data_IF_606915937696
#
_entry.id   IF_606915937696
#
_cell.length_a   1.000
_cell.length_b   1.000
_cell.length_c   1.000
_cell.angle_alpha   90.00
_cell.angle_beta   90.00
_cell.angle_gamma   90.00
#
_symmetry.space_group_name_H-M   'P 1'
#
loop_
_entity.id
_entity.type
_entity.pdbx_description
1 polymer ?
#
# COMPACT_ATOMS: atom_id res chain seq x y z
N UNK A 1 -40.69 -18.63 -37.21
CA UNK A 1 -40.98 -17.62 -36.72
C UNK A 1 -40.90 -18.36 -34.95
N UNK A 2 -39.56 -18.07 -34.65
CA UNK A 2 -39.14 -18.36 -33.37
C UNK A 2 -38.32 -17.28 -33.40
N UNK A 3 -39.03 -16.65 -31.55
CA UNK A 3 -38.64 -15.75 -30.91
C UNK A 3 -37.59 -15.38 -30.56
N UNK A 4 -36.77 -15.22 -30.60
CA UNK A 4 -35.10 -14.42 -29.70
C UNK A 4 -35.74 -13.87 -28.52
N UNK A 5 -35.63 -15.14 -27.72
CA UNK A 5 -35.36 -14.67 -25.70
C UNK A 5 -33.80 -14.17 -25.80
N UNK A 6 -33.81 -12.92 -25.69
CA UNK A 6 -33.36 -11.94 -25.24
C UNK A 6 -33.06 -12.04 -23.62
N UNK A 7 -31.98 -12.94 -22.83
CA UNK A 7 -31.51 -12.87 -21.68
C UNK A 7 -31.12 -11.66 -21.40
N UNK A 8 -32.45 -10.85 -20.71
CA UNK A 8 -31.60 -9.84 -19.75
C UNK A 8 -31.14 -9.96 -18.61
N UNK A 9 -29.78 -10.25 -18.82
CA UNK A 9 -29.05 -10.37 -17.70
C UNK A 9 -29.77 -9.07 -16.52
N UNK A 10 -30.26 -9.25 -15.56
CA UNK A 10 -30.63 -8.29 -14.86
C UNK A 10 -29.27 -7.84 -14.34
N UNK A 11 -28.79 -6.91 -14.16
CA UNK A 11 -27.85 -6.28 -13.16
C UNK A 11 -27.86 -6.21 -11.44
N UNK A 12 -28.16 -7.07 -10.95
CA UNK A 12 -28.36 -7.17 -9.52
C UNK A 12 -27.83 -5.62 -9.01
N UNK A 13 -28.22 -4.82 -9.14
CA UNK A 13 -27.81 -3.48 -8.40
C UNK A 13 -27.65 -3.70 -7.05
N UNK A 14 -26.12 -3.64 -7.12
CA UNK A 14 -25.42 -3.64 -5.72
C UNK A 14 -26.07 -2.53 -4.48
N UNK A 15 -26.44 -3.15 -3.57
CA UNK A 15 -26.84 -2.27 -2.25
C UNK A 15 -25.75 -2.18 -1.92
N UNK A 16 -25.28 -1.03 -1.97
CA UNK A 16 -23.90 -0.41 -0.77
C UNK A 16 -24.16 0.04 0.33
N UNK A 17 -23.68 -1.03 1.36
CA UNK A 17 -23.81 -0.21 3.17
C UNK A 17 -23.07 0.68 3.54
N UNK A 18 -23.44 1.20 4.51
CA UNK A 18 -22.24 2.38 5.42
C UNK A 18 -21.14 1.82 5.79
N UNK A 19 -20.55 2.00 5.15
CA UNK A 19 -18.77 1.33 5.67
C UNK A 19 -18.21 2.43 6.26
N UNK A 20 -17.75 2.32 7.87
CA UNK A 20 -16.89 3.19 8.18
C UNK A 20 -15.41 1.82 8.14
N UNK A 21 -14.42 2.88 7.74
CA UNK A 21 -13.07 2.60 7.83
C UNK A 21 -12.03 3.09 8.80
N UNK A 22 -11.28 2.25 9.63
CA UNK A 22 -10.49 2.51 10.47
C UNK A 22 -9.13 2.10 10.13
N UNK A 23 -8.87 3.08 10.27
CA UNK A 23 -6.94 3.14 9.56
C UNK A 23 -5.75 3.69 10.00
N UNK A 24 -4.65 3.02 9.79
CA UNK A 24 -3.85 4.20 10.56
C UNK A 24 -3.35 5.40 9.30
N UNK A 25 -3.80 5.24 8.50
CA UNK A 25 -3.39 6.49 7.12
C UNK A 25 -4.80 6.90 6.89
N UNK A 26 -5.11 8.25 6.06
CA UNK A 26 -6.13 8.34 5.35
C UNK A 26 -6.20 7.92 3.79
N UNK A 27 -7.38 8.14 3.40
CA UNK A 27 -7.36 8.03 2.33
C UNK A 27 -6.81 8.56 1.30
N UNK A 28 -5.84 8.56 0.56
CA UNK A 28 -4.60 9.53 -0.36
C UNK A 28 -4.25 9.39 -1.41
N UNK A 29 -4.44 10.13 -2.51
CA UNK A 29 -4.01 9.96 -3.79
C UNK A 29 -2.60 9.62 -3.55
N UNK A 30 -1.30 10.62 -3.07
CA UNK A 30 -0.16 10.33 -2.95
C UNK A 30 0.52 9.28 -1.79
N UNK A 31 -0.45 8.57 -0.77
CA UNK A 31 0.23 8.14 0.00
C UNK A 31 0.11 6.34 -0.21
N UNK A 32 1.28 5.93 0.12
CA UNK A 32 0.66 4.53 -0.78
C UNK A 32 -0.43 3.47 -0.41
N UNK A 33 -0.30 3.69 1.03
CA UNK A 33 -1.52 2.62 1.90
C UNK A 33 -2.81 3.69 1.69
N UNK A 34 -2.86 4.61 1.48
CA UNK A 34 -4.08 5.10 1.87
C UNK A 34 -4.80 5.36 -0.05
N UNK A 35 -3.81 5.30 -0.82
CA UNK A 35 -4.17 5.27 -2.41
C UNK A 35 -4.47 3.78 -2.68
N UNK A 36 -4.24 2.97 -1.90
CA UNK A 36 -4.39 1.31 -2.09
C UNK A 36 -5.72 0.92 -1.48
N UNK A 37 -5.73 1.65 -0.37
CA UNK A 37 -7.15 1.13 0.16
C UNK A 37 -8.54 2.17 -0.37
N UNK A 38 -7.86 3.38 -0.80
CA UNK A 38 -8.84 4.34 -1.75
C UNK A 38 -9.39 3.99 -2.90
N UNK A 39 -8.28 3.63 -3.70
CA UNK A 39 -8.49 2.65 -4.87
C UNK A 39 -9.68 1.62 -4.26
N UNK A 40 -9.97 0.76 -4.00
CA UNK A 40 -10.93 -0.18 -3.46
C UNK A 40 -12.41 0.60 -3.68
N UNK A 41 -12.24 1.78 -2.61
CA UNK A 41 -13.89 2.46 -2.69
C UNK A 41 -14.55 3.33 -3.86
N UNK A 42 -13.13 3.37 -5.33
CA UNK A 42 -13.59 3.73 -6.08
C UNK A 42 -15.44 3.76 -6.74
N UNK A 43 -15.68 4.90 -6.89
CA UNK A 43 -17.28 4.58 -6.98
C UNK A 43 -18.57 4.57 -5.87
N UNK A 44 -17.90 3.76 -4.67
CA UNK A 44 -18.69 3.95 -3.72
C UNK A 44 -19.62 5.39 -3.65
N UNK A 45 -20.42 5.10 -3.16
CA UNK A 45 -21.55 6.32 -2.54
C UNK A 45 -21.26 7.14 -0.91
N UNK A 46 -20.41 8.38 -1.52
CA UNK A 46 -19.65 9.02 -0.39
C UNK A 46 -20.38 8.99 0.33
N UNK A 47 -21.51 9.42 0.72
CA UNK A 47 -22.70 9.45 1.90
C UNK A 47 -22.50 8.10 3.06
N UNK A 48 -22.38 6.73 2.30
CA UNK A 48 -22.55 5.51 2.90
C UNK A 48 -20.41 5.03 3.09
N UNK A 49 -19.90 5.99 3.28
CA UNK A 49 -18.13 6.30 3.81
C UNK A 49 -17.97 7.08 4.30
N UNK A 50 -17.32 6.49 5.36
CA UNK A 50 -16.93 6.99 6.50
C UNK A 50 -15.26 6.66 6.81
N UNK A 51 -14.61 7.60 7.16
CA UNK A 51 -13.12 7.12 7.64
C UNK A 51 -12.55 8.01 9.20
N UNK A 52 -11.93 6.84 10.25
CA UNK A 52 -11.40 7.53 11.40
C UNK A 52 -10.20 7.00 11.08
N UNK A 53 -8.78 7.38 10.71
CA UNK A 53 -7.69 7.89 10.82
C UNK A 53 -6.75 8.95 11.30
N UNK A 54 -5.64 8.32 11.85
CA UNK A 54 -4.59 8.57 12.73
C UNK A 54 -3.54 9.75 12.12
N UNK A 55 -3.43 9.41 11.08
CA UNK A 55 -2.11 10.56 10.75
C UNK A 55 -2.35 10.74 8.58
N UNK A 56 -1.95 11.86 8.39
CA UNK A 56 -1.99 12.10 6.75
C UNK A 56 -2.58 13.19 6.49
N UNK A 57 -2.03 14.17 5.80
CA UNK A 57 -2.56 15.32 5.42
C UNK A 57 -3.09 15.37 4.10
N UNK A 58 -2.80 14.80 3.10
CA UNK A 58 -3.42 15.02 1.93
C UNK A 58 -4.81 13.72 1.94
N UNK A 59 -5.69 14.26 1.87
CA UNK A 59 -7.17 13.45 2.05
C UNK A 59 -7.77 13.68 0.73
N UNK A 60 -8.30 11.88 0.18
CA UNK A 60 -8.75 12.20 -0.88
C UNK A 60 -10.11 12.22 -1.15
N UNK A 61 -10.75 13.61 -0.86
CA UNK A 61 -12.08 13.95 -0.72
C UNK A 61 -12.75 13.65 -2.23
N UNK A 62 -11.81 12.96 -3.22
CA UNK A 62 -12.72 12.33 -4.69
C UNK A 62 -13.59 10.72 -4.01
N UNK A 63 -13.38 10.11 -3.14
CA UNK A 63 -13.39 8.75 -2.58
C UNK A 63 -14.24 8.71 -1.44
N UNK A 64 -13.67 9.95 -0.63
CA UNK A 64 -14.61 10.02 0.73
C UNK A 64 -15.31 11.52 1.41
N UNK A 65 -15.94 12.08 1.73
CA UNK A 65 -16.23 13.27 2.37
C UNK A 65 -16.61 13.42 3.72
N UNK A 66 -16.54 12.15 4.69
CA UNK A 66 -16.95 11.84 5.61
C UNK A 66 -15.42 11.51 6.73
N UNK A 67 -14.91 12.49 6.99
CA UNK A 67 -12.92 11.90 8.00
C UNK A 67 -13.25 12.47 9.12
N UNK A 68 -13.31 11.57 9.90
CA UNK A 68 -12.65 11.76 11.42
C UNK A 68 -11.19 11.77 12.10
N UNK A 69 -10.26 13.00 12.63
CA UNK A 69 -8.96 12.51 12.53
C UNK A 69 -8.83 12.75 14.20
N UNK A 70 -8.10 11.70 14.54
CA UNK A 70 -7.52 12.00 15.70
C UNK A 70 -5.84 11.80 16.20
N UNK A 71 -4.61 12.79 16.17
CA UNK A 71 -3.67 12.10 16.13
C UNK A 71 -2.91 12.04 17.51
N UNK A 72 -1.64 11.53 17.29
CA UNK A 72 -0.74 10.82 18.50
C UNK A 72 -1.36 11.76 19.75
N UNK A 73 -0.27 12.71 19.04
CA UNK A 73 -0.31 14.50 19.73
C UNK A 73 -1.57 14.73 20.45
N UNK A 74 -2.96 14.59 20.03
CA UNK A 74 -4.08 14.44 20.37
C UNK A 74 -4.42 13.86 21.25
N UNK A 75 -4.16 12.66 21.21
CA UNK A 75 -4.83 11.42 21.98
C UNK A 75 -3.90 11.92 23.35
N UNK A 76 -2.46 12.05 23.46
CA UNK A 76 -1.48 12.26 24.38
C UNK A 76 -2.25 13.55 25.38
N UNK A 77 -2.64 14.66 24.72
CA UNK A 77 -2.85 16.11 25.04
C UNK A 77 -4.40 15.59 26.35
N UNK A 78 -5.20 14.79 25.49
CA UNK A 78 -6.33 13.91 26.12
C UNK A 78 -5.90 13.00 27.56
N UNK A 79 -5.37 12.24 27.13
CA UNK A 79 -4.75 11.41 28.70
C UNK A 79 -4.63 11.82 29.58
N UNK A 80 -3.57 13.21 29.50
CA UNK A 80 -3.03 14.35 30.36
C UNK A 80 -4.11 15.00 30.70
N UNK A 81 -5.35 15.25 30.60
CA UNK A 81 -6.46 16.07 30.87
C UNK A 81 -6.41 17.26 30.03
N UNK A 82 -5.90 17.34 29.10
CA UNK A 82 -5.98 18.60 28.20
C UNK A 82 -7.54 18.08 27.08
N UNK A 83 -7.70 19.25 26.18
CA UNK A 83 -9.00 19.07 25.71
C UNK A 83 -8.30 18.14 24.33
N UNK A 84 -8.76 17.53 23.73
CA UNK A 84 -8.44 16.97 22.09
C UNK A 84 -9.73 17.50 21.46
N UNK A 85 -8.51 18.19 20.22
CA UNK A 85 -8.52 19.15 19.21
C UNK A 85 -9.05 18.02 18.03
N UNK A 86 -9.36 16.77 18.29
CA UNK A 86 -9.51 15.97 16.74
C UNK A 86 -11.27 16.06 16.31
N UNK A 87 -11.44 15.75 15.51
CA UNK A 87 -12.84 16.48 15.27
C UNK A 87 -13.19 15.55 13.66
N UNK A 88 -14.50 16.23 13.41
CA UNK A 88 -14.99 16.10 11.57
C UNK A 88 -14.09 16.82 10.87
N UNK A 89 -13.03 16.63 9.48
CA UNK A 89 -12.63 17.30 8.73
C UNK A 89 -13.01 17.44 7.47
N UNK A 90 -13.47 18.41 7.41
CA UNK A 90 -14.01 19.37 6.45
C UNK A 90 -13.26 19.27 4.81
N UNK A 91 -13.69 19.51 4.07
CA UNK A 91 -12.98 20.35 2.48
C UNK A 91 -13.29 21.73 3.04
N UNK A 92 -12.17 22.54 3.03
CA UNK A 92 -12.24 23.60 2.66
C UNK A 92 -12.49 24.29 1.59
N UNK A 93 -13.46 24.77 1.38
CA UNK A 93 -14.62 25.80 0.42
C UNK A 93 -13.67 26.84 0.25
N UNK A 94 -12.92 27.10 0.14
CA UNK A 94 -11.89 28.36 -0.60
C UNK A 94 -13.24 29.20 -0.48
N UNK A 95 -12.89 30.56 0.15
CA UNK A 95 -13.75 31.84 0.21
C UNK A 95 -13.26 32.68 -0.76
N UNK A 96 -12.75 32.25 -1.96
CA UNK A 96 -11.74 33.52 -2.35
C UNK A 96 -13.05 33.53 -3.81
N UNK A 97 -13.62 34.47 -3.70
CA UNK A 97 -14.56 34.90 -4.46
C UNK A 97 -15.73 35.65 -4.28
N UNK A 98 -16.25 36.64 -3.13
CA UNK A 98 -16.45 37.87 -2.75
C UNK A 98 -15.84 38.92 -2.01
N UNK A 99 -14.88 39.74 -2.96
CA UNK A 99 -14.48 41.01 -3.00
C UNK A 99 -13.78 41.72 -3.82
N UNK A 100 -14.84 41.78 -5.10
CA UNK A 100 -14.47 42.86 -6.07
C UNK A 100 -14.96 44.09 -5.94
N UNK A 101 -14.32 44.77 -4.71
CA UNK A 101 -14.46 46.24 -5.47
C UNK A 101 -12.98 47.29 -5.96
N UNK A 102 -13.46 47.16 -7.22
CA UNK A 102 -12.58 48.27 -7.62
C UNK A 102 -11.43 49.65 -7.35
N UNK A 103 -10.77 49.00 -7.54
CA UNK A 103 -10.00 50.64 -7.49
C UNK A 103 -8.90 50.85 -8.35
N UNK A 104 -8.89 51.56 -9.76
CA UNK A 104 -8.13 51.61 -10.72
C UNK A 104 -6.64 52.50 -10.13
N UNK A 105 -5.79 51.87 -10.32
CA UNK A 105 -4.68 52.61 -10.68
C UNK A 105 -3.59 51.89 -11.60
N UNK A 106 -3.42 52.51 -12.44
CA UNK A 106 -2.31 52.53 -14.02
C UNK A 106 -0.96 52.15 -13.33
N UNK A 107 -0.23 51.38 -14.27
CA UNK A 107 1.00 51.55 -14.81
C UNK A 107 2.31 51.39 -14.30
N UNK A 108 3.25 50.48 -15.00
CA UNK A 108 4.50 50.31 -15.37
C UNK A 108 5.52 49.39 -14.69
N UNK A 109 5.89 48.18 -15.49
CA UNK A 109 7.03 47.62 -15.82
C UNK A 109 7.44 46.99 -14.48
N UNK A 110 8.09 46.05 -15.71
CA UNK A 110 9.63 44.56 -14.98
C UNK A 110 8.54 43.55 -14.33
N UNK A 111 8.90 42.39 -14.93
CA UNK A 111 9.29 40.63 -14.90
C UNK A 111 10.09 40.69 -13.72
N UNK A 112 9.74 40.23 -12.30
CA UNK A 112 10.53 39.99 -11.84
C UNK A 112 10.27 38.41 -11.16
N UNK A 113 10.73 37.73 -11.68
CA UNK A 113 10.77 36.15 -11.35
C UNK A 113 10.42 35.72 -9.71
N UNK A 114 10.02 36.01 -9.50
CA UNK A 114 9.51 35.34 -7.85
C UNK A 114 9.48 34.09 -7.60
N UNK A 115 10.62 33.34 -6.67
CA UNK A 115 10.99 31.87 -6.40
C UNK A 115 9.83 31.61 -5.89
N UNK A 116 9.10 30.26 -6.24
CA UNK A 116 8.21 29.78 -5.67
C UNK A 116 8.65 29.52 -4.16
N UNK A 117 8.06 29.73 -3.35
CA UNK A 117 8.07 29.38 -1.80
C UNK A 117 8.61 28.09 -1.42
N UNK A 118 9.64 27.31 -1.30
CA UNK A 118 9.39 26.10 -0.99
C UNK A 118 9.32 25.91 0.67
N UNK A 119 7.95 25.30 1.13
CA UNK A 119 7.81 25.46 2.41
C UNK A 119 8.61 24.42 3.00
N UNK A 120 9.47 24.56 3.70
CA UNK A 120 10.50 24.03 4.74
C UNK A 120 9.72 23.34 5.52
N UNK A 121 9.39 22.51 5.35
CA UNK A 121 8.74 21.55 6.19
C UNK A 121 9.88 21.33 7.12
N UNK A 122 9.85 22.12 8.24
CA UNK A 122 11.16 21.19 9.22
C UNK A 122 10.52 20.25 9.73
N UNK A 123 10.95 19.06 9.32
CA UNK A 123 11.00 17.46 9.78
C UNK A 123 11.18 17.47 11.24
N UNK A 124 9.27 17.29 11.76
CA UNK A 124 9.31 17.43 13.32
C UNK A 124 10.27 15.85 13.44
N UNK A 125 11.10 15.95 14.85
CA UNK A 125 11.61 14.89 14.63
C UNK A 125 10.67 13.19 15.28
N UNK A 126 10.75 12.83 14.46
CA UNK A 126 9.33 11.78 14.56
C UNK A 126 10.30 10.83 15.95
N UNK A 127 9.17 10.61 16.93
CA UNK A 127 9.27 9.77 18.40
C UNK A 127 10.11 8.03 17.39
N UNK A 128 10.82 7.75 18.07
CA UNK A 128 11.40 6.58 17.90
C UNK A 128 10.43 5.34 17.80
N UNK A 129 10.42 4.21 16.96
CA UNK A 129 9.28 3.43 17.42
C UNK A 129 9.90 2.25 17.56
N UNK A 130 9.42 2.26 19.04
CA UNK A 130 9.93 0.50 19.97
C UNK A 130 9.03 0.07 20.55
N UNK A 131 9.04 -1.17 21.46
CA UNK A 131 8.19 -1.68 22.20
C UNK A 131 7.40 -0.85 22.97
N UNK A 132 8.45 0.10 23.85
CA UNK A 132 7.87 0.64 24.61
C UNK A 132 7.34 1.91 24.39
N UNK A 133 7.56 2.83 23.71
CA UNK A 133 6.78 3.83 22.86
C UNK A 133 5.42 3.11 22.53
N UNK A 134 5.63 1.92 21.57
CA UNK A 134 4.30 1.31 21.12
C UNK A 134 3.21 0.75 22.29
N UNK A 135 3.98 0.26 23.28
CA UNK A 135 3.22 -0.35 24.89
C UNK A 135 2.56 1.37 25.04
N UNK A 136 3.51 1.65 25.16
CA UNK A 136 2.45 3.68 25.68
C UNK A 136 1.67 4.08 25.05
N UNK A 137 1.64 4.36 23.49
CA UNK A 137 0.83 4.70 22.42
C UNK A 137 -0.59 3.89 22.81
N UNK A 138 -0.51 2.33 22.90
CA UNK A 138 -1.56 1.74 22.99
C UNK A 138 -2.28 1.61 24.49
N UNK A 139 -1.35 2.25 25.67
CA UNK A 139 -2.01 2.33 27.04
C UNK A 139 -2.79 3.81 26.92
N UNK A 140 -2.43 5.30 26.04
CA UNK A 140 -2.56 6.27 25.85
C UNK A 140 -4.15 6.56 25.03
N UNK A 141 -4.46 5.54 23.80
CA UNK A 141 -5.89 4.89 23.14
C UNK A 141 -6.60 4.21 23.77
N UNK A 142 -6.19 3.17 24.37
CA UNK A 142 -6.56 2.27 25.38
C UNK A 142 -7.57 3.28 26.72
N UNK A 143 -7.66 4.29 27.00
CA UNK A 143 -7.87 5.56 27.65
C UNK A 143 -9.66 5.70 27.56
N UNK A 144 -9.31 6.14 25.79
CA UNK A 144 -10.61 6.47 25.38
C UNK A 144 -10.98 7.88 26.13
N UNK A 145 -10.29 8.62 26.28
CA UNK A 145 -10.17 10.40 26.85
C UNK A 145 -10.41 10.89 25.43
N UNK A 146 -9.73 10.55 24.33
CA UNK A 146 -9.92 11.41 23.39
C UNK A 146 -10.99 11.50 22.35
N UNK A 147 -11.67 10.42 23.10
CA UNK A 147 -13.34 10.24 22.42
C UNK A 147 -14.18 11.44 23.43
N UNK A 148 -13.63 12.17 23.90
CA UNK A 148 -14.32 13.43 24.35
C UNK A 148 -14.67 14.48 22.92
N UNK A 149 -13.88 14.48 21.72
CA UNK A 149 -14.13 15.17 20.63
C UNK A 149 -15.07 15.10 20.02
N UNK A 150 -16.07 14.15 20.43
CA UNK A 150 -17.31 13.40 19.42
C UNK A 150 -17.29 12.46 18.99
N UNK A 151 -16.03 11.78 18.88
CA UNK A 151 -16.18 10.27 18.25
C UNK A 151 -17.06 9.36 18.47
N UNK A 152 -17.87 9.23 19.57
CA UNK A 152 -19.14 8.59 19.37
C UNK A 152 -20.16 8.59 18.70
N UNK A 153 -20.47 10.41 19.38
CA UNK A 153 -21.77 11.01 18.54
C UNK A 153 -21.29 10.54 17.04
N UNK A 154 -20.45 10.84 16.51
CA UNK A 154 -20.20 11.12 14.97
C UNK A 154 -20.20 9.40 14.64
N UNK A 155 -19.82 8.39 15.25
CA UNK A 155 -20.19 7.30 14.65
C UNK A 155 -21.61 6.76 14.85
N UNK A 156 -22.26 7.18 15.79
CA UNK A 156 -24.03 7.20 15.88
C UNK A 156 -24.65 7.76 15.21
N UNK A 157 -23.77 8.64 14.45
CA UNK A 157 -24.81 9.50 13.26
C UNK A 157 -24.70 8.90 12.19
N UNK A 158 -23.46 8.40 11.76
CA UNK A 158 -22.98 8.02 10.85
C UNK A 158 -23.74 6.21 10.53
N UNK A 159 -23.90 5.53 11.62
CA UNK A 159 -24.38 4.22 11.92
C UNK A 159 -24.57 3.61 10.92
N UNK A 160 -22.40 2.82 10.91
CA UNK A 160 -22.05 1.90 10.34
C UNK A 160 -22.88 0.78 9.95
N UNK A 161 -23.01 0.08 8.58
CA UNK A 161 -23.52 -1.33 8.96
C UNK A 161 -21.78 -2.55 8.74
N UNK A 162 -21.06 -1.42 7.76
CA UNK A 162 -19.85 -2.48 8.11
C UNK A 162 -18.74 -1.59 8.87
N UNK A 163 -18.15 -2.01 9.50
CA UNK A 163 -16.65 -1.47 10.29
C UNK A 163 -15.37 -2.26 9.42
N UNK A 164 -14.87 -1.72 8.89
CA UNK A 164 -13.39 -2.13 8.06
C UNK A 164 -12.22 -1.79 8.60
N UNK A 165 -11.78 -2.71 9.08
CA UNK A 165 -10.25 -2.66 9.72
C UNK A 165 -9.40 -2.87 8.97
N UNK A 166 -8.08 -1.94 8.82
CA UNK A 166 -6.67 -1.91 8.14
C UNK A 166 -5.90 -2.32 9.11
N UNK A 167 -5.92 -3.49 9.32
CA UNK A 167 -4.98 -4.27 10.12
C UNK A 167 -3.23 -3.65 9.84
N UNK A 168 -2.65 -3.46 10.92
CA UNK A 168 -1.82 -3.13 11.32
C UNK A 168 -0.84 -3.36 12.56
N UNK A 169 -0.29 -2.70 13.47
CA UNK A 169 1.01 -3.07 14.20
C UNK A 169 0.09 -2.56 16.00
N UNK A 170 -0.86 -1.69 15.78
CA UNK A 170 -1.28 -1.08 16.90
C UNK A 170 -2.88 -1.99 17.52
N UNK A 171 -2.44 -2.73 18.46
CA UNK A 171 -3.65 -3.31 19.25
C UNK A 171 -4.76 -2.72 19.42
N UNK A 172 -4.53 -1.34 20.48
CA UNK A 172 -5.97 -0.76 20.31
C UNK A 172 -6.76 -0.22 18.86
N UNK A 173 -6.56 -0.53 18.05
CA UNK A 173 -7.25 -0.42 16.37
C UNK A 173 -7.99 -1.58 16.51
N UNK A 174 -7.18 -3.04 16.82
CA UNK A 174 -7.89 -3.92 16.51
C UNK A 174 -9.25 -3.93 17.82
N UNK A 175 -9.10 -3.62 18.72
CA UNK A 175 -9.88 -3.27 20.43
C UNK A 175 -11.04 -2.39 19.74
N UNK A 176 -10.81 -1.14 19.01
CA UNK A 176 -11.48 0.12 19.29
C UNK A 176 -12.31 -0.61 18.05
N UNK A 177 -11.97 -0.78 16.67
CA UNK A 177 -12.69 -1.81 15.58
C UNK A 177 -14.04 -2.54 15.79
N UNK A 178 -13.62 -4.09 16.71
CA UNK A 178 -14.25 -4.54 17.88
C UNK A 178 -15.22 -4.12 18.49
N UNK A 179 -14.89 -3.50 19.35
CA UNK A 179 -16.31 -2.37 20.08
C UNK A 179 -16.90 -1.60 19.56
N UNK A 180 -16.39 -1.10 18.15
CA UNK A 180 -17.56 0.04 17.07
C UNK A 180 -18.26 -1.04 16.68
N UNK A 181 -17.52 -2.21 16.01
CA UNK A 181 -18.99 -3.24 15.44
C UNK A 181 -19.55 -3.50 16.30
N UNK A 182 -19.42 -4.04 17.83
CA UNK A 182 -20.39 -4.51 18.46
C UNK A 182 -21.43 -3.89 19.26
N UNK A 183 -21.00 -2.25 19.19
CA UNK A 183 -21.90 -1.37 20.06
C UNK A 183 -22.85 -0.98 19.05
N UNK A 184 -22.51 -0.75 17.27
CA UNK A 184 -23.21 -0.24 15.86
C UNK A 184 -24.05 -1.48 15.85
N UNK A 185 -24.07 -2.94 16.27
CA UNK A 185 -24.47 -4.41 15.79
C UNK A 185 -23.66 -4.24 13.86
N UNK A 186 -22.64 -3.92 13.79
CA UNK A 186 -22.69 -3.60 12.57
C UNK A 186 -21.06 -5.54 11.96
N UNK A 187 -21.46 -5.63 11.08
CA UNK A 187 -20.24 -6.61 10.45
C UNK A 187 -19.08 -5.84 10.89
N UNK A 188 -17.97 -7.15 11.29
CA UNK A 188 -16.36 -6.74 11.19
C UNK A 188 -15.49 -7.12 9.89
N UNK A 189 -15.34 -6.54 9.41
CA UNK A 189 -14.69 -7.00 8.21
C UNK A 189 -12.96 -6.43 8.25
N UNK A 190 -11.85 -6.95 8.17
CA UNK A 190 -10.71 -6.99 7.93
C UNK A 190 -9.81 -7.26 6.53
N UNK A 191 -9.06 -5.61 6.71
CA UNK A 191 -8.42 -5.75 5.26
C UNK A 191 -7.00 -5.92 6.05
N UNK A 192 -6.25 -7.20 5.71
CA UNK A 192 -4.84 -7.74 6.20
C UNK A 192 -3.69 -7.31 4.79
N UNK A 193 -2.75 -6.39 4.91
CA UNK A 193 -1.29 -6.28 3.94
C UNK A 193 -0.08 -7.26 4.68
N UNK A 194 -0.25 -7.73 6.34
CA UNK A 194 0.84 -7.57 6.92
C UNK A 194 0.90 -8.97 7.42
N UNK A 195 1.68 -9.65 7.89
CA UNK A 195 2.27 -10.78 8.67
C UNK A 195 2.34 -10.43 10.36
N UNK A 196 1.88 -9.10 10.89
CA UNK A 196 2.16 -9.19 12.23
C UNK A 196 2.43 -10.17 13.14
N UNK A 197 0.89 -10.75 12.86
CA UNK A 197 0.58 -12.34 13.60
C UNK A 197 2.01 -13.11 14.30
N UNK A 198 2.86 -13.36 12.51
CA UNK A 198 3.99 -14.41 12.62
C UNK A 198 5.36 -13.66 12.79
N UNK A 199 5.11 -12.69 13.34
CA UNK A 199 6.42 -11.76 13.72
C UNK A 199 6.83 -11.95 14.98
N UNK A 200 7.84 -12.92 15.51
CA UNK A 200 7.86 -13.49 16.69
C UNK A 200 9.15 -12.76 16.90
N UNK A 201 9.94 -12.17 15.90
CA UNK A 201 11.33 -11.34 16.24
C UNK A 201 11.27 -9.81 16.31
N UNK A 202 11.92 -9.35 16.93
CA UNK A 202 11.69 -7.51 17.55
C UNK A 202 12.10 -7.03 16.28
N UNK A 203 10.97 -6.72 15.30
CA UNK A 203 11.02 -5.89 14.18
C UNK A 203 11.21 -4.20 14.28
N UNK A 204 11.54 -3.77 15.37
CA UNK A 204 11.88 -2.30 15.61
C UNK A 204 13.41 -2.57 15.36
N UNK A 205 13.90 -3.58 15.81
CA UNK A 205 15.34 -3.08 16.16
C UNK A 205 15.99 -3.06 17.43
N UNK A 206 15.24 -2.38 18.45
CA UNK A 206 15.56 -2.40 19.90
C UNK A 206 16.95 -2.46 20.61
N UNK A 207 17.17 -1.85 20.98
CA UNK A 207 17.99 -2.28 22.16
C UNK A 207 17.92 -1.69 23.73
N UNK A 208 18.55 -2.41 24.35
CA UNK A 208 17.86 -2.49 25.91
C UNK A 208 16.91 -2.34 26.40
N UNK A 209 16.33 -1.90 27.17
CA UNK A 209 15.04 -2.43 27.74
C UNK A 209 13.91 -2.02 26.67
N UNK A 210 13.45 -1.49 25.83
CA UNK A 210 12.85 -1.47 24.74
C UNK A 210 12.79 -3.36 24.13
N UNK A 211 14.19 -3.34 23.75
CA UNK A 211 14.31 -5.51 23.62
C UNK A 211 13.81 -6.01 24.76
N UNK A 212 14.14 -5.89 26.04
CA UNK A 212 13.20 -6.83 26.81
C UNK A 212 11.97 -7.15 26.89
N UNK A 213 10.93 -5.92 26.49
CA UNK A 213 9.86 -5.33 26.15
C UNK A 213 9.16 -6.05 25.06
N UNK A 214 10.11 -6.27 24.03
CA UNK A 214 9.43 -6.46 22.77
C UNK A 214 8.29 -7.77 22.94
N UNK A 215 8.28 -8.85 23.53
CA UNK A 215 7.53 -10.44 23.99
C UNK A 215 6.67 -9.61 24.98
N UNK A 216 6.34 -8.84 25.42
CA UNK A 216 4.87 -7.83 26.22
C UNK A 216 4.57 -7.24 25.21
N UNK A 217 4.79 -6.46 24.48
CA UNK A 217 4.32 -5.67 23.33
C UNK A 217 4.03 -6.50 22.23
N UNK A 218 4.25 -7.80 21.99
CA UNK A 218 4.00 -8.59 20.94
C UNK A 218 2.93 -9.59 21.45
N UNK A 219 2.90 -10.24 22.60
CA UNK A 219 1.73 -11.15 23.19
C UNK A 219 0.68 -9.89 23.14
N UNK A 220 0.67 -8.39 23.63
CA UNK A 220 -0.35 -8.30 23.85
C UNK A 220 -1.01 -7.39 22.20
N UNK A 221 -0.33 -7.44 21.34
CA UNK A 221 -0.64 -7.26 20.11
C UNK A 221 -1.20 -8.73 19.56
N UNK A 222 -0.50 -9.79 19.37
CA UNK A 222 -1.25 -11.12 19.75
C UNK A 222 -2.73 -11.13 19.66
N UNK A 223 -2.71 -11.06 21.17
CA UNK A 223 -4.33 -11.36 22.33
C UNK A 223 -4.96 -10.45 21.16
N UNK A 224 -4.70 -9.20 21.37
CA UNK A 224 -5.67 -7.99 20.55
C UNK A 224 -6.16 -8.66 19.09
N UNK A 225 -5.74 -8.87 18.29
CA UNK A 225 -5.61 -9.52 16.87
C UNK A 225 -6.33 -10.72 16.68
N UNK A 226 -5.63 -11.73 18.38
CA UNK A 226 -6.69 -12.88 17.78
C UNK A 226 -8.06 -12.41 18.40
N UNK A 227 -8.54 -12.07 19.44
CA UNK A 227 -9.89 -11.71 19.77
C UNK A 227 -10.57 -10.88 18.49
N UNK A 228 -10.04 -10.34 17.79
CA UNK A 228 -10.42 -9.38 16.74
C UNK A 228 -10.93 -10.19 15.75
N UNK A 229 -10.47 -10.99 15.25
CA UNK A 229 -9.92 -12.06 14.09
C UNK A 229 -11.06 -13.18 14.54
N UNK A 230 -11.42 -13.44 15.94
CA UNK A 230 -12.57 -14.30 16.03
C UNK A 230 -13.65 -13.97 15.94
N UNK A 231 -13.78 -12.53 16.13
CA UNK A 231 -15.25 -12.05 15.85
C UNK A 231 -15.47 -11.27 14.55
N UNK A 232 -14.29 -11.63 13.73
CA UNK A 232 -14.60 -11.22 12.28
C UNK A 232 -15.21 -11.91 11.33
N UNK A 233 -16.14 -11.33 10.70
CA UNK A 233 -17.46 -11.66 9.93
C UNK A 233 -16.01 -12.58 7.85
N UNK A 234 -15.56 -11.24 8.27
CA UNK A 234 -14.60 -11.65 6.56
C UNK A 234 -13.27 -11.22 7.02
N UNK A 235 -12.13 -11.74 5.79
CA UNK A 235 -11.13 -11.17 6.27
C UNK A 235 -10.56 -11.16 4.53
N UNK A 236 -10.27 -9.97 4.23
CA UNK A 236 -9.55 -9.61 2.84
C UNK A 236 -7.63 -9.52 2.92
N UNK A 237 -7.02 -10.71 2.35
CA UNK A 237 -5.80 -10.70 2.17
C UNK A 237 -5.06 -9.61 0.92
N UNK A 238 -3.81 -9.45 1.17
CA UNK A 238 -3.38 -8.82 0.02
C UNK A 238 -2.85 -9.86 -1.12
N UNK A 239 -2.24 -11.08 -0.87
CA UNK A 239 -1.34 -12.38 -1.07
C UNK A 239 -1.60 -13.64 -0.34
N UNK A 240 -2.06 -14.77 -1.20
CA UNK A 240 -1.93 -16.39 -0.95
C UNK A 240 -1.61 -16.40 -0.01
N UNK A 241 0.18 -15.98 -0.10
CA UNK A 241 0.69 -16.23 1.34
C UNK A 241 0.15 -15.80 2.85
N UNK A 242 -0.54 -15.04 2.76
CA UNK A 242 -1.13 -14.21 3.90
C UNK A 242 -2.13 -15.11 3.88
N UNK A 243 -3.04 -14.82 3.04
CA UNK A 243 -4.48 -16.22 3.25
C UNK A 243 -4.25 -17.31 3.62
N UNK A 244 -3.23 -18.31 2.94
CA UNK A 244 -2.81 -19.63 3.50
C UNK A 244 -2.22 -20.09 5.03
N UNK A 245 -1.43 -18.59 5.65
CA UNK A 245 -1.04 -18.52 6.92
C UNK A 245 -1.71 -18.23 7.89
N UNK A 246 -2.68 -17.48 7.39
CA UNK A 246 -3.86 -17.01 8.68
C UNK A 246 -5.00 -17.91 8.60
N UNK A 247 -5.51 -18.78 7.56
CA UNK A 247 -6.46 -19.94 7.42
C UNK A 247 -6.28 -20.56 8.41
N UNK A 248 -4.84 -21.44 8.63
CA UNK A 248 -4.36 -22.36 9.83
C UNK A 248 -4.93 -21.67 11.13
N UNK A 249 -4.44 -20.77 11.09
CA UNK A 249 -5.16 -20.00 12.56
C UNK A 249 -6.34 -19.36 13.04
N UNK A 250 -6.95 -18.70 11.68
CA UNK A 250 -8.16 -18.74 12.15
C UNK A 250 -9.46 -19.23 10.98
N UNK A 251 -10.24 -19.80 11.25
CA UNK A 251 -11.33 -20.34 10.76
C UNK A 251 -12.41 -19.13 10.50
N UNK A 252 -11.96 -17.87 9.72
CA UNK A 252 -12.68 -17.50 9.23
C UNK A 252 -13.25 -16.87 7.60
N UNK A 253 -14.01 -17.04 7.23
CA UNK A 253 -14.59 -16.90 5.47
C UNK A 253 -12.96 -15.69 4.96
N UNK A 254 -12.32 -15.92 4.16
CA UNK A 254 -11.62 -15.07 3.53
C UNK A 254 -11.27 -15.05 2.09
N UNK A 255 -10.90 -14.25 1.74
CA UNK A 255 -10.25 -14.18 0.49
C UNK A 255 -9.11 -13.39 -0.01
N UNK A 256 -8.39 -13.87 -1.39
CA UNK A 256 -6.91 -12.93 -1.56
C UNK A 256 -7.71 -11.90 -2.45
N UNK A 257 -6.96 -10.51 -2.22
CA UNK A 257 -7.48 -9.36 -3.21
C UNK A 257 -5.84 -8.45 -3.64
N UNK A 258 -5.30 -8.95 -4.29
CA UNK A 258 -3.93 -8.24 -4.98
C UNK A 258 -4.12 -6.84 -4.95
N UNK A 259 -3.01 -6.23 -4.78
CA UNK A 259 -3.11 -4.88 -5.15
C UNK A 259 -3.31 -4.90 -7.10
N UNK A 260 -3.99 -3.51 -7.52
CA UNK A 260 -4.42 -3.89 -8.77
C UNK A 260 -3.51 -2.29 -9.79
N UNK A 261 -3.72 -2.11 -10.84
CA UNK A 261 -2.86 -1.42 -12.01
C UNK A 261 -3.98 -1.24 -12.72
N UNK A 262 -3.77 0.67 -12.80
CA UNK A 262 -4.55 0.52 -14.45
C UNK A 262 -3.10 0.84 -15.49
N UNK A 263 -2.58 0.42 -15.37
CA UNK A 263 -1.04 0.85 -16.14
C UNK A 263 -1.67 0.24 -17.44
N UNK A 264 -0.99 1.16 -18.45
CA UNK A 264 -1.70 0.72 -19.94
C UNK A 264 -0.61 -0.57 -20.75
N UNK A 265 -0.79 -1.41 -21.28
CA UNK A 265 -0.10 -2.03 -21.90
C UNK A 265 0.69 -1.54 -22.85
N UNK A 266 2.36 -1.30 -22.78
CA UNK A 266 3.51 -0.67 -23.23
C UNK A 266 3.21 -1.73 -24.98
N UNK A 267 3.72 -1.20 -25.91
CA UNK A 267 3.59 -2.06 -26.94
C UNK A 267 4.99 -2.61 -27.26
N UNK A 268 5.21 -3.86 -28.07
CA UNK A 268 6.26 -4.22 -28.09
C UNK A 268 7.28 -3.08 -29.03
N UNK A 269 8.71 -3.19 -28.46
CA UNK A 269 9.15 -2.04 -28.54
C UNK A 269 10.38 -2.43 -29.88
N UNK A 270 10.37 -2.04 -30.87
CA UNK A 270 11.10 -2.36 -32.32
C UNK A 270 12.61 -2.16 -31.90
N UNK A 271 13.17 -3.27 -32.84
CA UNK A 271 14.52 -3.51 -33.15
C UNK A 271 15.40 -2.12 -33.10
N UNK A 272 16.54 -2.20 -33.24
CA UNK A 272 17.67 -1.35 -32.98
C UNK A 272 18.03 -0.16 -32.19
N UNK A 273 17.36 -0.14 -31.21
CA UNK A 273 18.32 1.20 -30.02
C UNK A 273 18.64 0.16 -29.25
N UNK A 274 19.07 0.94 -27.57
CA UNK A 274 19.60 0.24 -26.65
C UNK A 274 18.61 -0.36 -26.07
N UNK A 275 19.68 -1.21 -25.51
CA UNK A 275 18.48 -2.17 -23.98
C UNK A 275 18.47 -1.84 -23.34
N UNK A 276 16.90 -1.04 -22.72
CA UNK A 276 16.85 -0.63 -21.72
C UNK A 276 16.64 -0.87 -20.31
N UNK A 277 16.99 -1.45 -19.44
CA UNK A 277 16.51 -2.05 -17.93
C UNK A 277 16.49 -1.06 -16.74
N UNK A 278 15.35 -1.26 -16.53
CA UNK A 278 14.89 0.13 -15.47
C UNK A 278 14.38 -0.85 -14.11
N UNK A 279 15.00 0.11 -13.23
CA UNK A 279 14.42 0.03 -11.82
C UNK A 279 13.74 0.75 -11.34
N UNK A 280 12.29 0.78 -10.96
CA UNK A 280 11.55 2.37 -9.95
C UNK A 280 11.20 1.54 -8.95
N UNK A 281 11.84 1.80 -7.71
CA UNK A 281 11.28 1.26 -6.51
C UNK A 281 12.25 2.24 -5.02
N UNK A 282 11.49 1.71 -4.37
CA UNK A 282 12.50 1.91 -2.64
C UNK A 282 13.61 1.58 -2.46
N UNK A 283 14.65 2.05 -2.52
CA UNK A 283 15.91 1.79 -2.50
C UNK A 283 16.22 1.17 -0.73
N UNK A 284 15.83 1.52 -0.29
CA UNK A 284 15.81 0.90 1.29
C UNK A 284 15.79 -0.92 1.53
N UNK A 285 16.19 -0.94 2.74
CA UNK A 285 16.24 -2.89 3.21
C UNK A 285 17.17 -3.17 2.42
N UNK A 286 18.43 -2.93 1.64
CA UNK A 286 19.84 -3.09 1.35
C UNK A 286 19.44 -3.68 0.00
N UNK A 287 18.06 -3.02 -0.94
CA UNK A 287 17.93 -3.65 -2.46
C UNK A 287 18.85 -2.83 -3.17
N UNK A 288 19.41 -1.72 -2.76
CA UNK A 288 20.84 -0.89 -3.51
C UNK A 288 21.41 -2.20 -3.87
N UNK A 289 22.02 -3.00 -2.79
CA UNK A 289 23.21 -4.12 -3.07
C UNK A 289 22.87 -4.95 -3.88
N UNK A 290 21.28 -5.41 -4.26
CA UNK A 290 20.87 -6.17 -5.20
C UNK A 290 20.91 -5.54 -6.69
N UNK A 291 20.69 -4.51 -6.55
CA UNK A 291 20.69 -3.65 -7.83
C UNK A 291 22.46 -3.57 -8.06
N UNK A 292 23.45 -3.34 -7.01
CA UNK A 292 25.12 -2.98 -7.88
C UNK A 292 25.13 -4.73 -8.31
N UNK A 293 24.36 -5.69 -7.70
CA UNK A 293 25.38 -6.87 -7.96
C UNK A 293 24.29 -7.07 -9.15
N UNK A 294 23.38 -7.00 -9.43
CA UNK A 294 22.30 -7.15 -10.88
C UNK A 294 23.79 -6.40 -12.12
N UNK A 295 24.21 -5.43 -11.84
CA UNK A 295 24.63 -4.32 -12.50
C UNK A 295 26.03 -4.60 -12.78
N UNK A 296 26.59 -5.00 -11.91
CA UNK A 296 28.41 -5.85 -12.36
C UNK A 296 27.80 -7.05 -12.99
N UNK A 297 27.04 -8.00 -12.81
CA UNK A 297 27.09 -9.12 -14.46
C UNK A 297 26.55 -8.53 -15.57
N UNK A 298 25.42 -7.51 -15.29
CA UNK A 298 25.84 -6.81 -16.70
C UNK A 298 26.54 -6.28 -17.61
N UNK A 299 27.21 -5.75 -16.87
CA UNK A 299 28.73 -5.18 -17.13
C UNK A 299 30.01 -5.83 -17.30
N UNK A 300 29.93 -7.38 -17.07
CA UNK A 300 30.46 -8.77 -17.33
C UNK A 300 30.14 -9.15 -18.71
N UNK A 301 28.54 -9.22 -19.39
CA UNK A 301 27.92 -9.20 -20.23
C UNK A 301 28.00 -8.52 -21.08
N UNK A 302 27.83 -6.71 -21.13
CA UNK A 302 28.69 -6.17 -22.03
C UNK A 302 28.35 -4.94 -21.01
N UNK A 303 29.72 -4.25 -21.58
CA UNK A 303 30.38 -2.68 -20.90
C UNK A 303 28.73 -1.25 -21.24
N UNK A 304 27.82 -1.56 -22.51
CA UNK A 304 26.65 -0.99 -22.71
C UNK A 304 25.65 -1.01 -22.06
N UNK A 305 25.27 -2.41 -21.26
CA UNK A 305 24.00 -2.34 -20.25
C UNK A 305 23.99 -1.90 -18.99
N UNK A 306 23.29 -0.90 -19.04
CA UNK A 306 23.23 -0.51 -17.25
C UNK A 306 21.42 -0.28 -17.04
N UNK A 307 21.71 -0.03 -15.33
CA UNK A 307 20.28 -0.10 -15.15
C UNK A 307 19.87 0.93 -14.92
N UNK A 308 19.05 1.39 -15.50
CA UNK A 308 18.51 3.08 -14.95
C UNK A 308 17.31 2.68 -13.77
N UNK A 309 17.91 3.47 -12.42
CA UNK A 309 17.35 3.49 -10.99
C UNK A 309 16.32 4.74 -10.73
N UNK A 310 15.26 4.53 -10.46
CA UNK A 310 14.51 5.88 -10.03
C UNK A 310 13.81 5.16 -8.95
N UNK A 311 14.38 6.12 -7.81
CA UNK A 311 13.92 5.93 -6.36
C UNK A 311 14.49 7.03 -5.17
N UNK A 312 13.95 7.05 -4.11
CA UNK A 312 14.50 7.72 -3.02
C UNK A 312 15.33 6.86 -2.12
N UNK A 313 16.71 7.39 -2.06
CA UNK A 313 18.11 6.56 -1.80
C UNK A 313 17.51 7.70 0.03
N UNK A 314 17.00 7.29 1.38
CA UNK A 314 17.09 7.91 2.69
C UNK A 314 18.42 8.25 2.96
N UNK A 315 19.49 7.76 2.47
CA UNK A 315 20.75 7.96 3.12
C UNK A 315 22.13 7.96 2.07
N UNK A 316 22.57 9.30 2.70
CA UNK A 316 23.40 9.94 1.49
C UNK A 316 24.42 8.30 0.96
N UNK A 317 24.84 7.51 1.65
CA UNK A 317 25.89 6.00 1.70
C UNK A 317 25.04 5.28 0.34
N UNK A 318 23.84 5.34 0.43
CA UNK A 318 22.85 4.56 -0.36
C UNK A 318 23.03 5.61 -1.91
N UNK A 319 23.39 6.60 -2.19
CA UNK A 319 23.32 7.15 -3.18
C UNK A 319 24.01 6.91 -3.70
N UNK A 320 25.42 7.10 -2.73
CA UNK A 320 26.88 7.23 -3.06
C UNK A 320 27.38 6.05 -3.31
N UNK A 321 26.93 4.87 -2.97
CA UNK A 321 26.94 3.32 -3.73
C UNK A 321 26.44 3.20 -5.03
N UNK A 322 25.38 3.48 -5.28
CA UNK A 322 24.84 3.29 -6.16
C UNK A 322 25.34 4.66 -7.77
N UNK A 323 25.96 5.85 -7.21
CA UNK A 323 26.59 6.89 -8.75
C UNK A 323 28.21 6.09 -8.77
N UNK A 324 28.50 5.36 -7.88
CA UNK A 324 29.47 4.70 -7.89
C UNK A 324 29.70 3.67 -8.90
N UNK A 325 28.93 2.76 -9.32
CA UNK A 325 28.70 1.77 -9.71
C UNK A 325 28.17 2.06 -11.07
N UNK A 326 29.41 1.40 -12.12
CA UNK A 326 29.60 1.54 -13.64
C UNK A 326 28.31 1.48 -14.00
N UNK A 327 27.79 0.14 -14.02
CA UNK A 327 26.45 -0.59 -14.45
C UNK A 327 25.23 0.16 -13.79
N UNK A 328 24.88 1.32 -13.27
CA UNK A 328 24.01 2.53 -12.92
C UNK A 328 23.96 3.83 -13.34
N UNK A 329 22.91 3.86 -13.92
CA UNK A 329 22.22 5.69 -13.81
C UNK A 329 21.33 5.58 -12.77
N UNK A 330 22.33 6.35 -11.60
CA UNK A 330 20.78 6.93 -10.75
C UNK A 330 20.15 7.88 -11.05
N UNK A 331 18.74 8.44 -10.66
CA UNK A 331 17.83 9.44 -11.53
C UNK A 331 17.80 10.32 -10.19
N UNK A 332 17.38 9.28 -8.93
CA UNK A 332 16.57 9.85 -7.99
C UNK A 332 15.34 9.43 -8.12
N UNK A 333 14.54 10.36 -7.15
CA UNK A 333 13.24 9.92 -7.01
C UNK A 333 12.12 10.89 -8.30
N UNK A 334 11.18 10.26 -9.13
CA UNK A 334 10.32 10.62 -10.01
C UNK A 334 8.70 10.51 -9.56
N UNK A 335 7.79 11.12 -10.22
CA UNK A 335 6.68 11.26 -10.12
C UNK A 335 6.24 10.06 -10.35
N UNK A 336 4.82 9.81 -10.51
CA UNK A 336 4.09 8.33 -10.84
C UNK A 336 4.39 8.36 -12.35
N UNK A 337 3.71 9.54 -13.00
CA UNK A 337 3.70 9.62 -14.26
C UNK A 337 4.57 9.33 -14.98
N UNK A 338 6.05 9.75 -14.68
CA UNK A 338 7.79 9.35 -15.38
C UNK A 338 7.49 8.56 -14.85
N UNK A 339 7.56 7.64 -13.66
CA UNK A 339 7.40 6.24 -13.66
C UNK A 339 6.76 5.17 -14.68
N UNK A 340 5.38 5.59 -15.06
CA UNK A 340 4.66 4.91 -16.17
C UNK A 340 5.24 5.07 -17.46
N UNK A 341 6.27 6.20 -17.69
CA UNK A 341 6.96 6.66 -18.91
C UNK A 341 8.24 5.67 -19.19
N UNK A 342 8.86 5.63 -18.05
CA UNK A 342 9.84 5.01 -17.69
C UNK A 342 9.46 3.40 -18.11
N UNK A 343 8.59 2.58 -17.38
CA UNK A 343 8.46 1.56 -17.78
C UNK A 343 8.28 1.50 -18.96
N UNK A 344 7.31 1.92 -19.83
CA UNK A 344 6.79 2.15 -21.16
C UNK A 344 7.74 1.85 -22.29
N UNK A 345 9.07 2.25 -21.95
CA UNK A 345 10.23 2.81 -22.74
C UNK A 345 11.27 1.31 -22.54
N UNK A 346 11.17 1.02 -21.65
CA UNK A 346 12.18 -0.33 -20.89
C UNK A 346 12.16 -1.59 -21.72
N UNK A 347 12.83 -2.34 -22.33
CA UNK A 347 12.60 -3.53 -22.31
C UNK A 347 13.34 -4.77 -21.59
N UNK A 348 13.13 -4.69 -20.15
CA UNK A 348 13.54 -5.26 -19.02
C UNK A 348 13.09 -4.10 -17.99
N UNK A 349 11.92 -4.52 -17.21
CA UNK A 349 11.74 -4.20 -16.04
C UNK A 349 12.21 -5.39 -14.99
N UNK A 350 12.90 -4.25 -13.58
CA UNK A 350 13.71 -5.19 -12.22
C UNK A 350 12.67 -4.93 -10.98
N UNK A 351 12.50 -5.97 -10.48
CA UNK A 351 11.99 -5.56 -8.96
C UNK A 351 13.10 -6.97 -8.50
N UNK A 352 13.78 -6.04 -7.45
CA UNK A 352 14.55 -6.78 -6.17
C UNK A 352 14.32 -6.82 -4.62
N UNK A 353 14.57 -7.84 -3.83
CA UNK A 353 14.38 -7.85 -2.92
C UNK A 353 15.67 -8.47 -1.68
N UNK A 354 15.67 -7.87 -0.69
CA UNK A 354 16.94 -8.13 -0.10
C UNK A 354 17.36 -9.68 0.12
N UNK A 355 18.59 -9.83 0.01
CA UNK A 355 18.86 -11.35 0.36
C UNK A 355 19.38 -10.93 1.76
N UNK A 356 19.79 -10.22 2.66
CA UNK A 356 20.09 -9.99 4.34
C UNK A 356 19.15 -10.90 5.23
N UNK A 357 19.52 -11.91 6.02
CA UNK A 357 18.92 -12.41 6.95
C UNK A 357 18.23 -11.62 7.92
N UNK A 358 19.06 -10.30 7.67
CA UNK A 358 18.30 -9.66 9.06
C UNK A 358 17.00 -9.05 8.84
N UNK A 359 16.72 -9.36 7.41
CA UNK A 359 15.00 -8.48 6.80
C UNK A 359 14.44 -9.53 5.90
N UNK A 360 14.88 -11.12 6.70
CA UNK A 360 13.87 -12.38 5.37
C UNK A 360 12.48 -11.80 6.31
N UNK A 361 12.93 -12.41 7.83
CA UNK A 361 11.33 -12.50 8.48
C UNK A 361 10.33 -11.29 7.90
N UNK A 362 11.16 -9.73 7.60
CA UNK A 362 10.25 -8.76 7.11
C UNK A 362 9.26 -8.73 6.44
N UNK A 363 10.32 -9.47 5.13
CA UNK A 363 10.22 -9.45 3.44
C UNK A 363 9.06 -11.01 3.57
N UNK A 364 8.90 -11.69 4.00
CA UNK A 364 8.48 -13.17 4.06
C UNK A 364 7.16 -13.21 3.24
N UNK A 365 6.39 -12.13 3.75
CA UNK A 365 4.71 -12.07 3.61
C UNK A 365 4.76 -10.69 2.62
N UNK A 366 5.71 -9.93 2.26
CA UNK A 366 5.41 -8.66 1.51
C UNK A 366 5.19 -9.13 0.43
N UNK A 367 4.38 -8.40 -0.50
CA UNK A 367 4.21 -8.43 -1.69
C UNK A 367 3.96 -6.64 -1.95
N UNK A 368 4.93 -6.42 -3.16
CA UNK A 368 5.16 -4.94 -3.33
C UNK A 368 3.79 -4.50 -4.40
N UNK A 369 3.68 -3.63 -4.19
CA UNK A 369 2.42 -2.67 -4.73
C UNK A 369 3.02 -2.86 -6.15
N UNK A 370 3.96 -2.47 -6.50
CA UNK A 370 4.71 -2.55 -8.37
C UNK A 370 4.23 -3.60 -8.91
N UNK A 371 4.34 -4.81 -8.30
CA UNK A 371 4.33 -6.25 -8.71
C UNK A 371 3.16 -6.31 -10.00
N UNK A 372 1.80 -5.52 -9.13
CA UNK A 372 0.59 -5.07 -10.17
C UNK A 372 1.31 -4.21 -11.42
N UNK A 373 1.77 -3.34 -11.23
CA UNK A 373 2.02 -2.36 -12.32
C UNK A 373 2.97 -3.02 -13.57
N UNK A 374 4.44 -3.58 -13.24
CA UNK A 374 5.34 -4.56 -13.77
C UNK A 374 4.90 -5.55 -14.65
N UNK A 375 3.44 -6.33 -13.86
CA UNK A 375 2.95 -7.52 -14.96
C UNK A 375 2.24 -7.09 -15.93
N UNK A 376 1.43 -5.86 -15.88
CA UNK A 376 0.23 -5.62 -16.09
C UNK A 376 1.21 -4.05 -17.28
N UNK A 377 2.18 -3.75 -17.13
CA UNK A 377 3.30 -3.13 -18.12
C UNK A 377 2.81 -3.56 -19.47
N UNK A 378 3.29 -5.20 -19.50
CA UNK A 378 3.36 -5.86 -20.96
C UNK A 378 5.02 -6.01 -21.57
N UNK A 379 5.74 -5.43 -20.30
CA UNK A 379 7.33 -5.62 -20.36
C UNK A 379 7.81 -6.96 -19.94
N UNK A 380 9.24 -7.52 -20.56
CA UNK A 380 9.73 -8.48 -19.64
C UNK A 380 10.30 -7.80 -18.38
N UNK A 381 10.27 -8.98 -17.64
CA UNK A 381 9.38 -9.06 -15.80
C UNK A 381 11.19 -9.77 -15.40
N UNK A 382 11.95 -9.20 -14.38
CA UNK A 382 12.90 -10.19 -13.69
C UNK A 382 12.98 -9.57 -12.29
N UNK A 383 12.32 -10.52 -11.53
CA UNK A 383 12.50 -10.48 -9.90
C UNK A 383 13.61 -11.18 -9.43
N UNK A 384 14.61 -10.50 -8.65
CA UNK A 384 15.70 -10.82 -8.25
C UNK A 384 15.96 -10.98 -6.76
N UNK A 385 15.29 -11.89 -6.11
CA UNK A 385 15.02 -12.29 -4.40
C UNK A 385 14.95 -13.29 -4.01
N UNK A 386 15.43 -13.93 -2.93
CA UNK A 386 14.98 -15.50 -2.24
C UNK A 386 13.45 -15.93 -2.81
N UNK A 387 13.35 -16.76 -2.84
CA UNK A 387 12.15 -17.97 -3.24
C UNK A 387 11.03 -18.08 -2.07
N UNK A 388 11.79 -18.09 -1.12
CA UNK A 388 10.54 -18.23 0.08
C UNK A 388 10.32 -16.92 0.19
N UNK A 389 10.25 -15.71 -0.64
CA UNK A 389 9.20 -14.16 -0.31
C UNK A 389 7.89 -14.93 -0.48
N UNK A 390 6.67 -14.12 -0.89
CA UNK A 390 5.85 -14.19 -1.16
C UNK A 390 5.54 -13.66 -2.25
N UNK A 391 6.50 -12.72 -2.61
CA UNK A 391 6.53 -11.71 -4.17
C UNK A 391 7.23 -13.39 -5.64
N UNK A 392 7.70 -13.72 -5.00
CA UNK A 392 8.73 -15.14 -5.49
C UNK A 392 7.74 -15.92 -5.85
N UNK A 393 7.38 -16.61 -4.92
CA UNK A 393 6.45 -17.87 -4.51
C UNK A 393 5.39 -17.76 -5.46
N UNK A 394 4.44 -16.73 -5.50
CA UNK A 394 3.54 -15.70 -6.57
C UNK A 394 3.87 -15.97 -8.33
N UNK A 395 5.10 -15.53 -8.48
CA UNK A 395 5.40 -15.32 -9.95
C UNK A 395 6.12 -16.71 -10.20
N UNK A 396 6.99 -17.38 -9.47
CA UNK A 396 7.68 -18.76 -9.77
C UNK A 396 5.90 -19.98 -10.33
N UNK A 397 5.11 -19.72 -9.26
CA UNK A 397 3.99 -20.70 -9.42
C UNK A 397 3.35 -20.34 -10.81
N UNK A 398 3.44 -18.88 -10.91
CA UNK A 398 2.47 -18.49 -12.17
C UNK A 398 3.16 -18.38 -13.95
N UNK A 399 4.62 -18.38 -13.74
CA UNK A 399 5.26 -18.40 -14.02
C UNK A 399 5.60 -17.32 -14.98
N UNK A 400 4.93 -16.28 -14.73
CA UNK A 400 4.97 -14.48 -15.03
C UNK A 400 6.21 -13.65 -15.11
N UNK A 401 7.20 -14.00 -14.76
CA UNK A 401 8.85 -13.26 -14.55
C UNK A 401 9.56 -14.14 -14.42
N UNK A 402 11.15 -13.60 -15.17
CA UNK A 402 12.29 -14.22 -14.66
C UNK A 402 12.32 -14.31 -12.93
N UNK A 403 12.48 -15.35 -12.85
CA UNK A 403 12.63 -15.16 -10.72
C UNK A 403 13.97 -16.13 -10.86
N UNK A 404 15.07 -14.99 -10.32
CA UNK A 404 16.33 -15.45 -9.48
C UNK A 404 16.60 -15.19 -8.02
N UNK A 405 16.61 -16.42 -7.51
CA UNK A 405 16.89 -16.48 -6.06
C UNK A 405 18.08 -17.30 -5.84
N UNK A 406 18.96 -16.92 -6.66
CA UNK A 406 20.40 -17.79 -6.68
C UNK A 406 21.67 -16.80 -7.03
N UNK A 407 22.33 -16.20 -6.81
CA UNK A 407 23.77 -15.39 -7.42
C UNK A 407 23.86 -15.91 -8.30
N UNK A 408 24.56 -17.48 -8.28
CA UNK A 408 25.02 -18.09 -9.63
C UNK A 408 24.34 -18.28 -10.86
N UNK A 409 22.70 -18.26 -10.65
CA UNK A 409 21.92 -18.41 -11.85
C UNK A 409 21.53 -17.18 -12.53
N UNK A 410 22.14 -15.60 -11.73
CA UNK A 410 21.80 -14.25 -12.18
C UNK A 410 22.14 -14.14 -13.77
N UNK A 411 23.70 -14.56 -14.07
CA UNK A 411 24.83 -14.20 -15.10
C UNK A 411 24.11 -14.90 -15.94
N UNK A 412 23.80 -16.53 -15.90
CA UNK A 412 22.57 -16.91 -17.18
C UNK A 412 21.74 -16.41 -17.27
N UNK A 413 20.85 -16.09 -16.49
CA UNK A 413 19.30 -15.78 -16.80
C UNK A 413 19.45 -14.29 -17.49
N UNK A 414 20.73 -13.87 -17.38
CA UNK A 414 20.87 -11.79 -17.75
C UNK A 414 21.01 -12.23 -19.08
N UNK A 415 22.04 -13.36 -19.55
CA UNK A 415 22.26 -13.33 -21.17
C UNK A 415 21.47 -14.18 -21.41
N UNK A 416 20.35 -14.90 -21.39
CA UNK A 416 19.07 -15.05 -21.83
C UNK A 416 18.34 -14.12 -22.05
N UNK A 417 17.84 -13.25 -20.95
CA UNK A 417 16.99 -12.21 -21.45
C UNK A 417 17.45 -11.45 -22.00
N UNK A 418 18.83 -10.90 -22.34
CA UNK A 418 19.52 -9.70 -22.90
C UNK A 418 19.40 -10.90 -24.68
N UNK A 419 19.69 -11.74 -24.99
CA UNK A 419 20.09 -12.43 -26.34
C UNK A 419 18.80 -13.14 -27.14
N UNK A 420 18.05 -13.35 -26.53
CA UNK A 420 16.06 -14.14 -26.23
C UNK A 420 15.18 -13.31 -26.66
N UNK A 421 14.76 -12.55 -27.51
CA UNK A 421 13.79 -12.07 -27.74
C UNK A 421 12.40 -12.79 -27.56
N UNK A 422 12.30 -13.98 -27.95
CA UNK A 422 11.20 -15.32 -28.20
C UNK A 422 10.90 -15.39 -26.79
N UNK A 423 11.81 -15.65 -25.58
CA UNK A 423 11.73 -16.13 -24.20
C UNK A 423 10.79 -14.98 -23.61
N UNK A 424 11.64 -14.19 -23.74
CA UNK A 424 11.09 -12.41 -23.17
C UNK A 424 9.72 -12.69 -23.76
N UNK A 425 9.31 -12.68 -25.15
CA UNK A 425 7.82 -12.62 -25.50
C UNK A 425 6.79 -13.68 -24.58
N UNK A 426 7.25 -14.82 -24.15
CA UNK A 426 7.19 -15.76 -23.88
C UNK A 426 6.27 -15.33 -22.19
N UNK A 427 7.30 -15.05 -21.69
CA UNK A 427 7.16 -13.92 -19.98
C UNK A 427 5.76 -12.95 -20.23
N UNK A 428 6.40 -12.43 -21.10
CA UNK A 428 5.49 -11.13 -20.89
C UNK A 428 4.20 -12.00 -21.50
N UNK A 429 3.63 -12.69 -22.21
CA UNK A 429 2.76 -13.03 -22.33
C UNK A 429 1.68 -13.61 -21.04
N UNK A 430 2.49 -14.32 -20.57
CA UNK A 430 2.00 -14.84 -19.26
C UNK A 430 1.88 -13.64 -18.53
N UNK A 431 2.67 -12.89 -18.05
CA UNK A 431 2.78 -11.66 -16.82
C UNK A 431 1.25 -10.96 -17.19
N UNK A 432 1.28 -10.47 -18.31
CA UNK A 432 0.13 -9.95 -18.96
C UNK A 432 -1.44 -10.99 -18.63
N UNK A 433 -1.51 -11.86 -19.00
CA UNK A 433 -2.44 -13.05 -18.73
C UNK A 433 -3.18 -13.28 -16.80
N UNK A 434 -1.69 -12.95 -16.19
CA UNK A 434 -1.97 -13.01 -14.76
C UNK A 434 -2.07 -11.50 -14.21
N UNK A 435 -1.96 -11.08 -14.73
CA UNK A 435 -2.49 -8.94 -14.92
C UNK A 435 -3.78 -9.15 -14.76
N UNK A 436 -3.73 -9.89 -15.84
CA UNK A 436 -5.81 -9.82 -15.84
C UNK A 436 -6.79 -10.40 -15.52
N UNK A 437 -6.06 -11.52 -14.74
CA UNK A 437 -6.61 -12.77 -13.73
C UNK A 437 -6.63 -11.49 -12.25
N UNK A 438 -5.29 -11.16 -12.08
CA UNK A 438 -5.84 -10.99 -10.50
C UNK A 438 -5.46 -9.27 -10.55
N UNK A 439 -5.06 -8.52 -11.07
CA UNK A 439 -4.66 -7.20 -11.06
C UNK A 439 -4.83 -5.97 -11.80
N UNK A 440 -6.31 -6.19 -12.59
CA UNK A 440 -6.90 -5.51 -12.73
C UNK A 440 -7.85 -4.40 -11.67
N UNK A 441 -7.68 -3.30 -12.17
CA UNK A 441 -8.38 -2.31 -10.67
C UNK A 441 -9.72 -2.91 -10.94
N UNK A 442 -10.99 -2.41 -12.15
CA UNK A 442 -11.85 -2.65 -11.81
C UNK A 442 -12.47 -4.02 -11.32
N UNK A 443 -11.47 -5.09 -11.85
CA UNK A 443 -12.08 -6.54 -11.12
C UNK A 443 -11.77 -6.71 -9.98
N UNK A 444 -10.45 -6.38 -9.40
CA UNK A 444 -10.74 -6.26 -7.94
C UNK A 444 -11.27 -5.30 -7.05
N UNK A 445 -11.69 -4.02 -7.46
CA UNK A 445 -12.54 -2.93 -6.97
C UNK A 445 -13.83 -3.82 -6.85
N UNK A 446 -14.54 -4.23 -7.98
CA UNK A 446 -16.13 -5.13 -8.14
C UNK A 446 -15.70 -5.87 -7.17
N UNK A 447 -14.86 -6.94 -6.75
CA UNK A 447 -14.50 -8.10 -5.69
C UNK A 447 -14.71 -7.68 -4.75
N UNK A 448 -13.70 -6.09 -3.95
CA UNK A 448 -13.52 -6.05 -3.17
C UNK A 448 -14.79 -5.36 -2.36
N UNK A 449 -15.85 -4.99 -3.46
CA UNK A 449 -16.89 -4.29 -2.92
C UNK A 449 -17.92 -5.32 -2.61
N UNK A 450 -18.46 -6.19 -3.69
CA UNK A 450 -19.48 -7.28 -3.43
C UNK A 450 -18.66 -8.02 -2.12
N UNK A 451 -17.85 -7.98 -1.88
CA UNK A 451 -17.22 -8.93 -0.42
C UNK A 451 -18.19 -7.68 1.07
N UNK A 452 -17.89 -6.34 1.02
CA UNK A 452 -18.41 -5.37 1.73
C UNK A 452 -20.15 -5.83 1.56
N UNK A 453 -20.39 -5.70 0.32
CA UNK A 453 -21.81 -5.84 0.38
C UNK A 453 -22.56 -7.17 0.61
N UNK A 454 -21.86 -8.27 0.28
CA UNK A 454 -22.39 -9.33 0.70
C UNK A 454 -22.33 -9.57 2.37
N UNK A 455 -21.03 -9.60 3.01
CA UNK A 455 -21.06 -9.51 4.45
C UNK A 455 -22.00 -8.98 4.86
N UNK A 456 -22.34 -7.22 4.64
CA UNK A 456 -23.65 -6.90 5.16
C UNK A 456 -25.26 -7.04 5.01
N UNK A 457 -25.22 -7.91 3.76
CA UNK A 457 -26.74 -8.52 3.40
C UNK A 457 -26.78 -10.29 4.58
N UNK A 458 -25.72 -10.52 5.36
CA UNK A 458 -25.92 -12.30 5.95
C UNK A 458 -26.53 -11.46 7.18
N UNK A 459 -28.00 -11.72 7.14
CA UNK A 459 -28.95 -11.27 8.29
C UNK A 459 -28.19 -12.49 9.33
N UNK A 460 -27.97 -11.72 11.00
CA UNK A 460 -27.44 -12.86 11.30
C UNK A 460 -28.48 -14.02 11.73
N UNK A 461 -27.99 -14.92 11.53
CA UNK A 461 -28.86 -16.33 12.37
C UNK A 461 -28.07 -16.00 14.04
N UNK A 462 -28.74 -15.52 14.81
CA UNK A 462 -28.22 -15.04 16.28
C UNK A 462 -27.86 -16.63 16.89
N UNK A 463 -26.90 -16.50 17.27
CA UNK A 463 -26.53 -17.41 18.37
C UNK A 463 -26.77 -17.02 19.66
#
# INVERSE_FOLDING_TARGET
MEVDTIDQVVEEQLQYPRVLVISSNCFSATSSNGRTLGNFFRGWPKDKLAQFYLSGDNLDFTVCNNFFNVTDEQALSAFKGGKCFGGVVAKEVNKESRNSKITKKTETGESKNTPVRQVDSKEKKKTPRNSITMMLRNMIWRSGRWKSCGFNKWVMEFAPEVVLLQAGDFAFMYELSRKVAKRQNAKLVIYNSEGYYFKDFDYFRSSGIAKMMYPVFLSDLKKALRRTYACANYIIYLCDELTKAYAKEFKVPSETIYTASDMAISPAITENREFIISYCGNLGIERHKCLIEVASILQEISPELHIDVYGRAREKRVEDELKACPGIRFHGFVQYDVVNQVIAESDLVLHVESFDDFYKEDLKFGFSTKIADLLSSGKCFLLYAPDCYACSKYLIENEAAYVVSEKSKLKDTLVEIVNNPQARGKYRQRALKLAEKNHRSQKNVERFQRVLCDVAMVVGESK
#
